data_IF_759660959037
#
_entry.id   IF_759660959037
#
_cell.length_a   1.000
_cell.length_b   1.000
_cell.length_c   1.000
_cell.angle_alpha   90.00
_cell.angle_beta   90.00
_cell.angle_gamma   90.00
#
_symmetry.space_group_name_H-M   'P 1'
#
loop_
_entity.id
_entity.type
_entity.pdbx_description
1 polymer ?
#
# COMPACT_ATOMS: atom_id res chain seq x y z
N UNK A 1 -0.06 55.82 -14.71
CA UNK A 1 -0.76 55.25 -13.57
C UNK A 1 -1.84 53.94 -13.48
N UNK A 2 -2.18 53.55 -15.25
CA UNK A 2 -2.73 52.24 -15.22
C UNK A 2 -1.99 50.93 -15.64
N UNK A 3 -0.30 51.22 -15.37
CA UNK A 3 0.38 50.07 -15.47
C UNK A 3 0.42 49.27 -14.59
N UNK A 4 0.53 50.20 -13.23
CA UNK A 4 1.00 49.76 -11.77
C UNK A 4 -0.40 49.31 -10.75
N UNK A 5 -1.97 49.48 -11.61
CA UNK A 5 -2.91 49.01 -11.30
C UNK A 5 -3.39 48.11 -11.73
N UNK A 6 -2.87 47.58 -12.85
CA UNK A 6 -2.61 45.77 -13.75
C UNK A 6 -1.72 44.73 -12.71
N UNK A 7 -0.86 45.39 -12.25
CA UNK A 7 0.09 44.89 -11.93
C UNK A 7 -0.14 43.72 -9.97
N UNK A 8 -0.81 45.38 -9.56
CA UNK A 8 -1.84 44.89 -8.21
C UNK A 8 -2.58 44.06 -8.25
N UNK A 9 -3.98 43.87 -9.59
CA UNK A 9 -4.63 43.05 -9.33
C UNK A 9 -4.24 41.64 -10.14
N UNK A 10 -3.02 41.33 -10.62
CA UNK A 10 -2.66 40.21 -11.25
C UNK A 10 -1.72 39.40 -9.78
N UNK A 11 -1.64 39.97 -9.04
CA UNK A 11 -0.41 39.72 -7.62
C UNK A 11 -1.96 39.15 -6.70
N UNK A 12 -2.98 39.71 -6.50
CA UNK A 12 -4.37 39.50 -5.79
C UNK A 12 -4.83 38.35 -6.32
N UNK A 13 -4.48 38.10 -7.95
CA UNK A 13 -5.75 37.23 -8.39
C UNK A 13 -4.90 35.98 -7.93
N UNK A 14 -3.94 35.76 -7.73
CA UNK A 14 -2.80 34.50 -7.64
C UNK A 14 -2.58 33.86 -6.45
N UNK A 15 -3.26 35.57 -4.86
CA UNK A 15 -3.24 34.84 -3.77
C UNK A 15 -4.60 34.16 -3.12
N UNK A 16 -5.70 34.01 -4.37
CA UNK A 16 -7.00 33.54 -3.85
C UNK A 16 -7.47 32.16 -4.69
N UNK A 17 -6.36 31.34 -5.08
CA UNK A 17 -6.66 30.06 -5.43
C UNK A 17 -5.77 28.55 -4.75
N UNK A 18 -6.17 29.26 -3.08
CA UNK A 18 -5.60 28.18 -2.07
C UNK A 18 -6.21 27.92 -1.52
N UNK A 19 -7.21 27.93 -1.43
CA UNK A 19 -8.74 27.78 -0.41
C UNK A 19 -9.69 26.62 -1.04
N UNK A 20 -9.54 25.49 -1.29
CA UNK A 20 -10.43 24.53 -2.04
C UNK A 20 -9.73 23.21 -1.72
N UNK A 21 -8.95 22.57 -0.87
CA UNK A 21 -8.69 21.03 0.11
C UNK A 21 -9.00 21.55 0.91
N UNK A 22 -10.60 21.54 1.08
CA UNK A 22 -11.22 20.89 2.46
C UNK A 22 -11.09 19.41 2.34
N UNK A 23 -10.15 19.14 3.81
CA UNK A 23 -10.00 17.72 4.49
C UNK A 23 -11.50 17.23 4.34
N UNK A 24 -11.95 16.07 3.92
CA UNK A 24 -13.41 15.63 4.05
C UNK A 24 -12.47 14.59 5.26
N UNK A 25 -12.64 14.27 6.43
CA UNK A 25 -12.40 13.57 7.31
C UNK A 25 -13.56 12.51 6.47
N UNK A 26 -12.76 11.15 6.05
CA UNK A 26 -14.02 10.15 5.76
C UNK A 26 -14.01 8.97 7.42
N UNK A 27 -14.55 9.43 7.79
CA UNK A 27 -15.57 8.39 8.69
C UNK A 27 -14.94 7.20 8.17
N UNK A 28 -14.34 6.10 8.44
CA UNK A 28 -14.04 4.84 7.75
C UNK A 28 -15.76 3.71 7.78
N UNK A 29 -16.19 3.63 7.06
CA UNK A 29 -17.61 2.39 7.58
C UNK A 29 -17.23 1.82 8.02
N UNK A 30 -18.18 1.74 8.98
CA UNK A 30 -18.02 -0.03 9.48
C UNK A 30 -17.82 -1.28 8.92
N UNK A 31 -16.65 -1.77 8.70
CA UNK A 31 -16.27 -3.12 8.17
C UNK A 31 -16.61 -3.61 7.08
N UNK A 32 -16.83 -2.83 5.74
CA UNK A 32 -17.11 -3.81 4.60
C UNK A 32 -16.26 -4.53 4.35
N UNK A 33 -16.61 -6.45 4.74
CA UNK A 33 -16.17 -7.60 4.35
C UNK A 33 -15.84 -7.37 2.85
N UNK A 34 -14.66 -6.56 2.51
CA UNK A 34 -13.61 -7.05 0.84
C UNK A 34 -14.35 -7.96 1.12
N UNK A 35 -14.96 -8.90 -0.07
CA UNK A 35 -14.24 -10.41 -1.08
C UNK A 35 -13.37 -10.06 -1.18
N UNK A 36 -12.18 -11.01 -0.44
CA UNK A 36 -10.83 -11.18 -0.83
C UNK A 36 -10.98 -12.09 -1.37
N UNK A 37 -10.69 -11.87 -2.83
CA UNK A 37 -10.83 -13.15 -3.73
C UNK A 37 -9.58 -13.99 -3.28
N UNK A 38 -9.80 -14.89 -2.82
CA UNK A 38 -8.89 -15.72 -2.53
C UNK A 38 -8.39 -16.45 -3.46
N UNK A 39 -7.09 -16.39 -3.86
CA UNK A 39 -7.07 -17.35 -5.04
C UNK A 39 -6.70 -18.52 -4.38
N UNK A 40 -7.16 -19.78 -5.15
CA UNK A 40 -7.37 -21.24 -5.34
C UNK A 40 -6.17 -21.08 -4.48
N UNK A 41 -6.21 -22.30 -3.61
CA UNK A 41 -4.47 -22.47 -2.88
C UNK A 41 -3.91 -22.84 -3.47
N UNK A 42 -3.52 -23.61 -4.66
CA UNK A 42 -2.51 -24.01 -5.59
C UNK A 42 -1.89 -23.17 -6.79
N UNK A 43 -1.72 -22.28 -6.79
CA UNK A 43 -1.78 -21.37 -7.81
C UNK A 43 -0.56 -20.57 -7.43
N UNK A 44 0.83 -20.98 -7.46
CA UNK A 44 2.23 -20.44 -6.67
C UNK A 44 2.43 -18.92 -7.27
N UNK A 45 2.22 -18.00 -6.69
CA UNK A 45 1.74 -16.60 -6.99
C UNK A 45 2.97 -16.26 -7.92
N UNK A 46 2.71 -15.61 -9.02
CA UNK A 46 3.55 -15.22 -9.74
C UNK A 46 4.15 -13.66 -9.67
N UNK A 47 4.99 -13.96 -8.70
CA UNK A 47 5.36 -12.46 -8.30
C UNK A 47 6.53 -12.00 -9.53
N UNK A 48 6.31 -11.67 -10.71
CA UNK A 48 7.12 -11.01 -12.32
C UNK A 48 6.86 -9.83 -12.10
N UNK A 49 7.50 -9.27 -10.75
CA UNK A 49 7.97 -7.77 -10.57
C UNK A 49 9.17 -7.33 -10.84
N UNK A 50 9.52 -6.56 -11.64
CA UNK A 50 10.97 -5.83 -12.07
C UNK A 50 11.73 -5.63 -10.67
N UNK A 51 12.58 -5.19 -10.36
CA UNK A 51 13.73 -4.45 -9.42
C UNK A 51 13.15 -3.34 -9.26
N UNK A 52 12.88 -2.98 -7.77
CA UNK A 52 12.20 -1.42 -7.72
C UNK A 52 11.69 -1.36 -6.55
N UNK A 53 11.34 0.08 -6.41
CA UNK A 53 10.69 0.27 -5.04
C UNK A 53 9.22 0.16 -5.37
N UNK A 54 8.15 -0.20 -4.74
CA UNK A 54 6.63 -0.08 -4.77
C UNK A 54 5.96 0.12 -3.58
N UNK A 55 5.13 1.05 -3.82
CA UNK A 55 4.44 1.99 -2.68
C UNK A 55 3.75 0.96 -2.28
N UNK A 56 3.45 0.38 -0.64
CA UNK A 56 2.69 -0.75 0.16
C UNK A 56 1.20 -0.26 0.69
N UNK A 57 -0.27 -0.51 -0.06
CA UNK A 57 -1.42 0.02 0.27
C UNK A 57 -1.74 -0.90 1.23
N UNK A 58 -1.47 -2.16 1.42
CA UNK A 58 -1.90 -3.03 2.52
C UNK A 58 -1.10 -4.35 2.27
N UNK A 59 -0.73 -5.20 3.65
CA UNK A 59 0.03 -6.00 3.66
C UNK A 59 -1.00 -6.88 4.72
N UNK A 60 -1.28 -8.37 4.24
CA UNK A 60 -1.53 -9.42 5.27
C UNK A 60 -1.15 -10.81 5.47
N UNK A 61 -0.71 -11.61 6.34
CA UNK A 61 0.01 -12.60 6.78
C UNK A 61 -1.42 -13.72 7.14
N UNK A 62 -0.99 -14.09 6.62
CA UNK A 62 -2.09 -15.95 6.61
C UNK A 62 -1.32 -16.92 7.44
N UNK A 63 -1.45 -17.16 8.26
CA UNK A 63 -0.95 -18.50 9.29
C UNK A 63 -0.81 -19.99 9.29
N UNK A 64 -2.32 -20.13 8.18
CA UNK A 64 -2.08 -21.68 7.28
C UNK A 64 -1.20 -21.58 6.35
N UNK A 65 -0.78 -20.74 5.66
CA UNK A 65 0.67 -21.17 4.90
C UNK A 65 1.93 -20.20 5.65
N UNK A 66 1.90 -18.86 6.31
CA UNK A 66 2.68 -18.62 6.55
C UNK A 66 3.25 -17.42 5.83
N UNK A 67 2.39 -16.83 4.96
CA UNK A 67 2.35 -16.51 3.35
C UNK A 67 1.88 -14.53 3.99
N UNK A 68 2.61 -14.14 3.29
CA UNK A 68 2.58 -12.72 3.48
C UNK A 68 1.89 -12.25 2.03
N UNK A 69 0.84 -11.55 2.00
CA UNK A 69 0.45 -10.51 0.61
C UNK A 69 0.19 -9.58 0.66
N UNK A 70 0.78 -8.75 0.09
CA UNK A 70 1.31 -7.45 -0.02
C UNK A 70 0.26 -6.32 -1.23
N UNK A 71 -0.66 -5.91 -1.26
CA UNK A 71 -1.25 -4.92 -2.52
C UNK A 71 -0.23 -3.60 -2.70
N UNK A 72 0.39 -3.72 -3.73
CA UNK A 72 1.76 -2.94 -4.43
C UNK A 72 0.52 -1.37 -5.15
N UNK A 73 1.26 -0.24 -5.12
CA UNK A 73 0.37 0.59 -5.59
C UNK A 73 2.11 0.50 -7.12
N UNK A 74 1.58 1.19 -8.36
CA UNK A 74 2.50 1.51 -9.66
C UNK A 74 3.16 0.34 -9.92
N UNK A 75 3.08 -0.94 -10.15
CA UNK A 75 3.14 -2.05 -10.64
C UNK A 75 3.30 -1.48 -12.20
N UNK A 76 4.16 -2.18 -12.76
CA UNK A 76 4.19 -2.33 -14.46
C UNK A 76 3.46 -3.16 -14.80
N UNK A 77 2.50 -2.18 -15.89
CA UNK A 77 1.62 -3.33 -17.40
C UNK A 77 2.17 -4.51 -17.22
N UNK A 78 0.99 -5.65 -16.93
CA UNK A 78 1.48 -6.83 -16.91
C UNK A 78 1.88 -7.71 -15.26
N UNK A 79 2.31 -6.99 -14.59
CA UNK A 79 2.40 -7.50 -13.62
C UNK A 79 1.66 -7.89 -12.43
N UNK A 80 1.26 -8.78 -11.46
CA UNK A 80 0.43 -8.22 -10.86
C UNK A 80 0.52 -7.35 -9.45
N UNK A 81 -0.45 -6.71 -9.17
CA UNK A 81 -0.35 -5.49 -7.95
C UNK A 81 -0.36 -6.43 -6.64
N UNK A 82 -0.39 -7.83 -6.61
CA UNK A 82 -0.25 -8.41 -5.03
C UNK A 82 1.01 -9.62 -5.32
N UNK A 83 1.51 -8.91 -4.32
CA UNK A 83 3.13 -9.82 -4.17
C UNK A 83 2.99 -10.64 -2.96
N UNK A 84 3.11 -12.20 -3.11
CA UNK A 84 3.36 -13.05 -2.42
C UNK A 84 4.27 -13.75 -1.95
N UNK A 85 4.51 -13.60 -0.38
CA UNK A 85 6.01 -14.58 -0.43
C UNK A 85 5.37 -14.94 1.17
N UNK A 86 6.55 -15.82 1.53
CA UNK A 86 6.66 -16.33 2.68
C UNK A 86 8.35 -16.04 3.25
N UNK A 87 8.80 -15.46 2.55
CA UNK A 87 10.25 -15.17 2.85
C UNK A 87 10.21 -13.73 3.20
N UNK A 88 9.56 -12.82 3.59
CA UNK A 88 9.55 -11.30 3.54
C UNK A 88 10.24 -10.96 4.59
N UNK A 89 11.11 -9.82 4.56
CA UNK A 89 12.43 -9.54 5.08
C UNK A 89 11.75 -8.12 5.53
N UNK A 90 11.50 -7.54 6.76
CA UNK A 90 11.20 -6.19 7.53
C UNK A 90 12.30 -5.10 7.96
N UNK A 91 12.29 -4.42 7.85
CA UNK A 91 12.90 -3.77 7.98
C UNK A 91 12.35 -1.45 8.62
N UNK A 92 12.05 -0.95 9.22
CA UNK A 92 12.18 0.48 9.58
C UNK A 92 12.35 1.63 8.41
N UNK A 93 11.91 2.20 8.02
CA UNK A 93 12.14 3.02 7.68
C UNK A 93 13.22 4.03 8.41
N UNK A 94 14.08 4.69 7.52
CA UNK A 94 15.21 5.58 8.17
C UNK A 94 14.55 6.90 8.51
N UNK A 95 15.32 7.50 9.35
CA UNK A 95 14.97 8.85 10.06
C UNK A 95 14.75 9.57 8.81
N UNK A 96 15.46 9.71 8.10
CA UNK A 96 15.86 10.22 7.07
C UNK A 96 14.42 10.52 5.88
N UNK A 97 13.81 8.95 5.28
CA UNK A 97 13.29 8.69 5.14
C UNK A 97 11.23 9.64 5.63
N UNK A 98 11.54 9.23 6.56
CA UNK A 98 10.35 9.13 7.81
C UNK A 98 10.37 10.90 7.54
N UNK A 99 11.59 11.76 7.50
CA UNK A 99 11.82 13.32 7.23
C UNK A 99 10.94 13.61 5.87
N UNK A 100 11.49 12.34 5.33
CA UNK A 100 10.90 13.04 3.41
C UNK A 100 9.41 12.42 3.14
N UNK A 101 9.12 12.19 4.08
CA UNK A 101 7.33 11.73 4.33
C UNK A 101 7.32 10.28 3.40
N UNK A 102 8.03 9.63 3.26
CA UNK A 102 8.22 8.89 2.75
C UNK A 102 6.58 7.57 3.47
N UNK A 103 6.08 6.61 2.78
CA UNK A 103 5.51 6.09 3.33
C UNK A 103 5.92 3.91 2.87
N UNK A 104 5.42 3.71 3.69
CA UNK A 104 5.74 1.92 3.53
C UNK A 104 5.89 1.41 2.15
N UNK A 105 7.36 0.82 1.92
CA UNK A 105 6.96 -0.01 0.43
C UNK A 105 8.25 -1.22 0.51
N UNK A 106 7.80 -2.03 -0.42
CA UNK A 106 8.22 -2.99 -0.69
C UNK A 106 9.38 -2.62 -1.53
N UNK A 107 10.53 -2.91 -1.57
CA UNK A 107 12.26 -2.93 -1.87
C UNK A 107 12.40 -4.33 -2.44
N UNK A 108 12.71 -4.51 -4.07
CA UNK A 108 12.91 -5.75 -4.63
C UNK A 108 13.99 -5.31 -5.45
N UNK A 109 15.19 -6.23 -4.39
CA UNK A 109 16.50 -6.32 -5.13
C UNK A 109 17.26 -7.69 -4.63
N UNK A 110 17.93 -7.86 -6.17
CA UNK A 110 18.23 -9.26 -6.91
C UNK A 110 17.56 -10.84 -5.87
N UNK A 111 16.03 -10.66 -5.85
CA UNK A 111 15.41 -11.54 -5.60
C UNK A 111 14.88 -11.75 -4.26
N UNK A 112 15.44 -10.71 -3.50
CA UNK A 112 15.21 -10.17 -2.27
C UNK A 112 13.98 -9.32 -1.65
N UNK A 113 13.23 -9.73 -1.41
CA UNK A 113 12.23 -8.51 -0.94
C UNK A 113 12.24 -8.10 0.61
N UNK A 114 12.26 -6.63 0.93
CA UNK A 114 12.62 -6.06 2.20
C UNK A 114 11.14 -5.16 1.85
N UNK A 115 10.61 -5.24 2.73
CA UNK A 115 9.40 -4.17 3.62
C UNK A 115 9.68 -2.99 4.09
N UNK A 116 9.85 -1.88 3.96
CA UNK A 116 10.07 -0.81 4.52
C UNK A 116 8.37 -0.38 5.35
N UNK A 117 8.78 -0.15 6.35
CA UNK A 117 7.77 0.05 7.46
C UNK A 117 7.89 1.31 8.22
N UNK A 118 6.82 2.19 7.90
CA UNK A 118 6.46 3.23 8.66
C UNK A 118 5.91 2.41 10.28
N UNK A 119 5.64 3.56 11.57
CA UNK A 119 5.82 2.94 13.07
C UNK A 119 3.67 2.26 12.90
N UNK A 120 3.41 3.50 12.06
CA UNK A 120 2.09 3.60 11.60
C UNK A 120 1.34 2.08 11.16
N UNK A 121 1.91 1.75 10.29
CA UNK A 121 1.38 0.63 9.16
C UNK A 121 1.60 -0.39 10.18
N UNK A 122 0.03 -1.03 9.52
CA UNK A 122 -0.50 -2.40 10.09
C UNK A 122 -0.27 -3.89 8.90
N UNK A 123 0.04 -4.56 9.26
CA UNK A 123 0.11 -6.17 8.71
C UNK A 123 -1.41 -6.56 9.54
N UNK A 124 -2.13 -6.61 8.55
CA UNK A 124 -3.38 -7.33 9.19
C UNK A 124 -3.33 -9.30 9.25
N UNK A 125 -3.30 -9.74 10.71
CA UNK A 125 -3.34 -10.70 10.85
C UNK A 125 -4.67 -11.82 10.43
N UNK A 126 -4.31 -13.04 9.86
CA UNK A 126 -5.67 -13.44 9.19
C UNK A 126 -5.25 -15.24 9.51
N UNK A 127 -6.49 -15.90 10.87
CA UNK A 127 -6.52 -16.52 11.88
C UNK A 127 -6.46 -17.43 10.32
N UNK A 128 -6.32 -18.80 10.25
CA UNK A 128 -7.29 -20.17 9.91
C UNK A 128 -7.10 -21.05 10.56
N UNK A 129 -8.79 -22.01 11.18
CA UNK A 129 -8.91 -23.02 11.52
C UNK A 129 -9.43 -24.17 10.75
N UNK A 130 -8.73 -25.41 11.25
CA UNK A 130 -8.92 -26.24 10.14
C UNK A 130 -9.50 -27.35 11.07
N UNK A 131 -10.89 -27.60 10.66
CA UNK A 131 -11.60 -28.90 11.80
C UNK A 131 -12.23 -29.61 10.52
N UNK A 132 -11.84 -31.00 11.46
CA UNK A 132 -11.64 -32.22 10.35
C UNK A 132 -13.22 -32.75 10.35
N UNK A 133 -14.07 -32.78 9.64
CA UNK A 133 -15.15 -32.94 9.75
C UNK A 133 -15.23 -34.75 8.95
N UNK A 134 -16.30 -35.49 10.04
CA UNK A 134 -16.12 -37.39 9.47
C UNK A 134 -17.65 -37.22 8.72
N UNK A 135 -17.13 -37.07 7.88
CA UNK A 135 -18.26 -37.77 6.79
C UNK A 135 -18.93 -36.64 5.69
N UNK A 136 -17.93 -36.01 5.05
CA UNK A 136 -18.72 -34.98 4.77
C UNK A 136 -19.45 -35.49 3.51
N UNK A 137 -20.36 -35.99 3.13
CA UNK A 137 -21.36 -36.10 2.18
C UNK A 137 -22.88 -36.21 2.85
#
# INVERSE_FOLDING_TARGET
MLRKLTLLLMVFSLCFTAIACGSSETVPPPNQNVNTVRPAPNSRPNNNLAQGQYPVQQATYDDAGGEYSLMLLNTPPGSSPVYRTTDLQMARLTDEEIAAGKKSYLSLDGGKAVLHLTEDFKIEYVHNVTETVTNPQ
#
